data_IF_525339815549
#
_entry.id   IF_525339815549
#
_cell.length_a   1.000
_cell.length_b   1.000
_cell.length_c   1.000
_cell.angle_alpha   90.00
_cell.angle_beta   90.00
_cell.angle_gamma   90.00
#
_symmetry.space_group_name_H-M   'P 1'
#
loop_
_entity.id
_entity.type
_entity.pdbx_description
1 polymer ?
#
# COMPACT_ATOMS: atom_id res chain seq x y z
N UNK A 1 -67.33 16.32 41.22
CA UNK A 1 -67.46 14.85 40.80
C UNK A 1 -66.48 14.93 39.48
N UNK A 2 -65.15 13.86 39.50
CA UNK A 2 -64.51 13.58 38.81
C UNK A 2 -63.71 14.70 37.84
N UNK A 3 -62.00 14.28 38.15
CA UNK A 3 -61.11 13.62 37.77
C UNK A 3 -60.33 14.85 36.74
N UNK A 4 -59.19 15.34 37.00
CA UNK A 4 -57.73 14.54 36.33
C UNK A 4 -57.81 15.15 34.83
N UNK A 5 -56.34 15.80 34.68
CA UNK A 5 -55.00 16.09 35.23
C UNK A 5 -54.23 16.85 33.75
N UNK A 6 -53.27 17.31 34.00
CA UNK A 6 -51.83 17.59 33.04
C UNK A 6 -51.65 18.48 32.24
N UNK A 7 -50.69 19.57 32.70
CA UNK A 7 -49.71 20.21 31.51
C UNK A 7 -49.47 19.90 30.07
N UNK A 8 -48.89 20.92 29.37
CA UNK A 8 -48.49 20.73 27.89
C UNK A 8 -47.98 22.37 27.82
N UNK A 9 -46.65 22.51 28.01
CA UNK A 9 -46.04 23.69 27.27
C UNK A 9 -45.28 23.64 26.03
N UNK A 10 -45.59 24.34 25.09
CA UNK A 10 -45.56 23.80 23.43
C UNK A 10 -44.26 24.92 23.58
N UNK A 11 -42.99 24.95 23.46
CA UNK A 11 -42.37 26.02 23.05
C UNK A 11 -42.38 25.94 21.52
N UNK A 12 -42.29 26.94 20.78
CA UNK A 12 -42.23 27.21 19.52
C UNK A 12 -40.30 27.00 19.02
N UNK A 13 -40.16 26.22 18.27
CA UNK A 13 -38.78 25.96 17.62
C UNK A 13 -38.85 26.88 16.58
N UNK A 14 -38.04 27.30 16.81
CA UNK A 14 -37.29 28.32 15.90
C UNK A 14 -36.63 27.10 14.56
N UNK A 15 -37.21 26.96 13.43
CA UNK A 15 -36.91 26.46 12.21
C UNK A 15 -35.64 27.50 11.72
N UNK A 16 -34.00 27.72 12.27
CA UNK A 16 -33.56 28.03 11.02
C UNK A 16 -33.29 27.53 9.89
N UNK A 17 -33.98 27.82 8.53
CA UNK A 17 -33.73 27.44 7.38
C UNK A 17 -32.33 27.61 7.04
N UNK A 18 -30.82 27.07 6.90
CA UNK A 18 -29.65 27.01 6.76
C UNK A 18 -30.05 27.00 5.11
N UNK A 19 -29.73 28.05 4.76
CA UNK A 19 -29.40 28.80 3.04
C UNK A 19 -27.89 28.02 3.32
N UNK A 20 -28.08 26.93 2.34
CA UNK A 20 -26.40 26.49 1.92
C UNK A 20 -26.47 27.04 0.93
N UNK A 21 -25.06 28.86 0.90
CA UNK A 21 -24.77 29.16 -0.59
C UNK A 21 -24.60 28.74 -1.52
N UNK A 22 -25.43 28.02 -2.08
CA UNK A 22 -24.63 27.19 -3.51
C UNK A 22 -23.23 28.20 -3.94
N UNK A 23 -22.23 27.92 -4.38
CA UNK A 23 -21.20 28.08 -4.82
C UNK A 23 -21.15 28.40 -5.99
N UNK A 24 -20.97 29.77 -6.72
CA UNK A 24 -21.09 29.86 -8.40
C UNK A 24 -19.66 29.44 -8.47
N UNK A 25 -19.70 28.54 -10.38
CA UNK A 25 -17.94 28.36 -10.67
C UNK A 25 -18.33 27.97 -12.58
N UNK A 26 -16.90 27.95 -12.63
CA UNK A 26 -16.86 27.76 -14.27
C UNK A 26 -17.50 28.97 -15.00
N UNK A 27 -17.78 28.82 -16.72
CA UNK A 27 -17.76 29.87 -17.40
C UNK A 27 -18.72 30.71 -16.85
N UNK A 28 -20.23 30.41 -16.29
CA UNK A 28 -20.70 31.56 -15.17
C UNK A 28 -20.08 31.99 -14.12
N UNK A 29 -18.93 31.89 -13.86
CA UNK A 29 -17.91 32.68 -12.59
C UNK A 29 -16.93 32.55 -13.18
N UNK A 30 -16.55 33.58 -14.72
CA UNK A 30 -15.04 33.39 -14.81
C UNK A 30 -14.44 32.80 -14.96
N UNK A 31 -14.24 30.65 -14.81
CA UNK A 31 -13.69 30.22 -14.56
C UNK A 31 -13.29 29.87 -13.55
N UNK A 32 -13.89 30.15 -12.69
CA UNK A 32 -13.27 29.43 -11.08
C UNK A 32 -13.60 28.25 -10.74
N UNK A 33 -13.12 27.79 -10.36
CA UNK A 33 -12.93 26.44 -9.88
C UNK A 33 -13.89 26.74 -7.68
N UNK A 34 -14.65 25.22 -7.67
CA UNK A 34 -15.10 25.02 -6.46
C UNK A 34 -14.16 25.07 -5.17
N UNK A 35 -14.61 25.15 -4.29
CA UNK A 35 -13.60 25.14 -3.26
C UNK A 35 -14.06 23.58 -2.65
N UNK A 36 -12.88 22.77 -1.97
CA UNK A 36 -13.53 21.63 -1.29
C UNK A 36 -13.12 20.07 -2.34
N UNK A 37 -12.71 20.54 -3.75
CA UNK A 37 -12.87 20.10 -4.94
C UNK A 37 -13.87 19.47 -5.39
N UNK A 38 -15.31 20.35 -5.38
CA UNK A 38 -16.50 19.68 -5.77
C UNK A 38 -16.56 20.06 -7.32
N UNK A 39 -17.13 19.27 -7.65
CA UNK A 39 -17.81 19.14 -9.14
C UNK A 39 -18.51 20.13 -9.11
N UNK A 40 -17.95 21.03 -10.43
CA UNK A 40 -18.76 22.48 -11.52
C UNK A 40 -19.80 22.01 -12.33
N UNK A 41 -21.27 21.60 -12.37
CA UNK A 41 -21.89 21.45 -12.90
C UNK A 41 -22.06 22.45 -14.27
N UNK A 42 -22.62 21.60 -15.33
CA UNK A 42 -23.06 22.46 -16.14
C UNK A 42 -23.65 23.97 -16.78
N UNK A 43 -24.48 24.50 -15.75
CA UNK A 43 -25.12 25.40 -15.30
C UNK A 43 -23.77 26.00 -14.07
N UNK A 44 -23.00 25.94 -13.87
CA UNK A 44 -21.66 26.79 -12.86
C UNK A 44 -22.33 26.57 -11.19
N UNK A 45 -22.61 25.86 -10.90
CA UNK A 45 -22.79 25.69 -9.49
C UNK A 45 -21.69 24.28 -8.88
N UNK A 46 -21.33 24.55 -7.61
CA UNK A 46 -20.39 23.88 -6.80
C UNK A 46 -21.49 22.71 -6.11
N UNK A 47 -21.15 21.60 -6.36
CA UNK A 47 -21.41 19.94 -5.40
C UNK A 47 -20.61 18.77 -6.22
N UNK A 48 -21.37 17.72 -5.26
CA UNK A 48 -20.16 16.27 -4.87
C UNK A 48 -21.76 15.57 -5.98
N UNK A 49 -23.06 15.40 -6.56
CA UNK A 49 -23.91 14.84 -6.89
C UNK A 49 -23.36 14.54 -8.29
N UNK A 50 -24.25 13.46 -9.43
CA UNK A 50 -23.70 12.91 -10.13
C UNK A 50 -24.52 14.28 -11.18
N UNK A 51 -25.22 15.19 -11.12
CA UNK A 51 -25.79 16.37 -11.70
C UNK A 51 -24.83 17.18 -11.93
N UNK A 52 -24.16 17.66 -10.70
CA UNK A 52 -22.54 18.04 -11.12
C UNK A 52 -21.45 17.71 -11.47
N UNK A 53 -21.00 16.51 -11.32
CA UNK A 53 -19.72 15.64 -11.67
C UNK A 53 -20.18 14.70 -12.87
N UNK A 54 -21.03 14.69 -13.48
CA UNK A 54 -21.36 14.23 -15.01
C UNK A 54 -21.34 14.84 -16.10
N UNK A 55 -22.51 14.94 -16.82
CA UNK A 55 -23.07 14.71 -18.63
C UNK A 55 -22.83 16.83 -18.07
N UNK A 56 -22.09 17.21 -18.45
CA UNK A 56 -21.59 18.37 -18.97
C UNK A 56 -21.11 19.64 -17.67
N UNK A 57 -20.08 18.94 -16.67
CA UNK A 57 -19.44 19.14 -15.76
C UNK A 57 -18.66 20.00 -16.64
N UNK A 58 -17.82 21.18 -15.69
CA UNK A 58 -16.79 21.94 -16.31
C UNK A 58 -15.98 21.99 -15.44
N UNK A 59 -15.67 21.75 -14.47
CA UNK A 59 -14.42 21.55 -13.87
C UNK A 59 -14.16 20.61 -12.87
N UNK A 60 -12.74 19.96 -11.94
CA UNK A 60 -13.06 18.94 -11.28
C UNK A 60 -14.46 17.88 -11.49
N UNK A 61 -14.40 17.43 -12.32
CA UNK A 61 -15.67 16.44 -12.56
C UNK A 61 -15.24 15.11 -12.02
N UNK A 62 -13.80 14.87 -11.69
CA UNK A 62 -13.46 13.83 -11.10
C UNK A 62 -13.35 13.53 -9.58
N UNK A 63 -13.82 14.55 -9.04
CA UNK A 63 -13.74 14.93 -7.79
C UNK A 63 -15.33 14.51 -6.89
N UNK A 64 -15.55 13.12 -6.16
CA UNK A 64 -15.99 12.59 -5.32
C UNK A 64 -17.26 12.08 -6.21
N UNK A 65 -17.63 10.75 -5.76
CA UNK A 65 -18.92 10.14 -5.90
C UNK A 65 -19.32 9.45 -7.29
N UNK A 66 -18.67 7.77 -6.67
CA UNK A 66 -19.21 6.57 -7.58
C UNK A 66 -20.05 6.70 -8.96
N UNK A 67 -19.57 5.70 -9.47
CA UNK A 67 -19.93 5.10 -10.81
C UNK A 67 -19.94 4.94 -12.01
N UNK A 68 -19.09 4.04 -12.27
CA UNK A 68 -18.63 2.78 -13.39
C UNK A 68 -18.40 3.41 -14.81
N UNK A 69 -17.44 3.00 -15.17
CA UNK A 69 -17.03 2.86 -16.47
C UNK A 69 -15.97 2.86 -17.01
N UNK A 70 -15.29 1.64 -17.60
CA UNK A 70 -14.31 1.03 -18.34
C UNK A 70 -13.20 2.00 -19.07
N UNK A 71 -11.74 2.05 -19.21
CA UNK A 71 -10.86 2.72 -19.77
C UNK A 71 -9.68 2.67 -18.97
N UNK A 72 -8.98 1.74 -19.72
CA UNK A 72 -7.87 1.40 -19.59
C UNK A 72 -6.70 2.60 -19.56
N UNK A 73 -6.28 3.13 -18.79
CA UNK A 73 -5.12 4.10 -19.29
C UNK A 73 -4.28 4.49 -17.95
N UNK A 74 -2.80 4.53 -17.97
CA UNK A 74 -1.77 4.29 -17.28
C UNK A 74 -2.23 5.49 -16.01
N UNK A 75 -2.97 4.80 -14.99
CA UNK A 75 -2.81 5.90 -13.91
C UNK A 75 -1.47 6.59 -13.75
N UNK A 76 -1.11 7.80 -13.02
CA UNK A 76 0.15 8.03 -12.42
C UNK A 76 -0.54 7.35 -10.70
N UNK A 77 0.33 6.44 -9.64
CA UNK A 77 0.01 5.98 -8.68
C UNK A 77 0.12 7.69 -7.48
N UNK A 78 0.97 8.37 -8.29
CA UNK A 78 0.34 10.17 -7.54
C UNK A 78 -1.04 10.56 -7.13
N UNK A 79 -1.60 10.04 -8.31
CA UNK A 79 -3.48 10.14 -7.95
C UNK A 79 -4.17 9.52 -7.25
N UNK A 80 -3.54 8.63 -6.70
CA UNK A 80 -4.16 7.40 -5.83
C UNK A 80 -3.30 7.86 -4.14
N UNK A 81 -2.30 8.39 -3.93
CA UNK A 81 -1.43 9.13 -2.74
C UNK A 81 -0.52 10.10 -3.05
N UNK A 82 -1.33 11.09 -2.49
CA UNK A 82 -1.23 12.32 -1.75
C UNK A 82 0.43 12.61 -1.22
N UNK A 83 1.30 13.53 -0.94
CA UNK A 83 2.15 13.26 -0.06
C UNK A 83 2.12 13.32 1.16
N UNK A 84 0.58 14.22 1.39
CA UNK A 84 0.43 14.35 2.81
C UNK A 84 -0.15 13.30 3.25
N UNK A 85 -1.12 11.88 2.57
CA UNK A 85 -1.20 10.59 2.64
C UNK A 85 -0.22 9.97 3.26
N UNK A 86 0.87 9.95 2.20
CA UNK A 86 2.31 9.54 2.07
C UNK A 86 3.17 9.29 3.86
N UNK A 87 3.10 11.13 3.68
CA UNK A 87 3.20 11.62 5.01
C UNK A 87 2.75 11.00 6.24
N UNK A 88 1.21 10.90 6.48
CA UNK A 88 0.64 10.28 7.37
C UNK A 88 0.94 9.12 7.65
N UNK A 89 1.10 8.08 6.52
CA UNK A 89 1.19 6.39 6.70
C UNK A 89 2.97 6.07 7.39
N UNK A 90 3.16 7.39 6.93
CA UNK A 90 5.01 6.74 7.79
C UNK A 90 5.27 7.95 8.31
N UNK A 91 4.18 8.49 9.42
CA UNK A 91 4.45 9.17 9.89
C UNK A 91 5.90 9.45 11.18
N UNK A 92 6.23 8.62 11.63
CA UNK A 92 7.56 8.57 12.33
C UNK A 92 8.69 8.40 11.77
N UNK A 93 8.59 8.11 10.75
CA UNK A 93 10.28 7.48 9.56
C UNK A 93 11.21 8.27 9.35
N UNK A 94 11.05 9.82 10.45
CA UNK A 94 12.35 10.79 10.07
C UNK A 94 12.04 11.19 11.47
N UNK A 95 11.59 10.44 12.71
CA UNK A 95 12.18 10.68 14.03
C UNK A 95 13.10 10.48 14.23
N UNK A 96 13.95 10.91 15.42
CA UNK A 96 15.18 11.11 15.46
C UNK A 96 16.34 9.85 16.71
N UNK A 97 14.63 8.80 16.75
CA UNK A 97 15.59 7.40 16.93
C UNK A 97 15.58 6.23 15.86
N UNK A 98 15.14 6.59 15.11
CA UNK A 98 15.03 5.99 13.35
C UNK A 98 16.09 6.22 12.79
N UNK A 99 17.18 5.08 12.31
CA UNK A 99 18.57 5.58 11.51
C UNK A 99 18.52 5.59 10.24
N UNK A 100 17.12 5.52 9.13
CA UNK A 100 16.16 5.51 8.62
C UNK A 100 16.12 6.82 8.21
N UNK A 101 16.17 7.99 9.43
CA UNK A 101 15.65 9.48 9.28
C UNK A 101 16.10 10.21 7.88
N UNK A 102 15.03 11.09 7.04
CA UNK A 102 15.18 11.78 6.00
C UNK A 102 15.58 10.92 4.73
N UNK A 103 16.14 9.57 5.38
CA UNK A 103 16.34 8.52 3.61
C UNK A 103 14.77 8.70 2.49
N UNK A 104 13.68 7.97 3.46
CA UNK A 104 12.55 7.52 2.51
C UNK A 104 11.99 8.68 2.43
N UNK A 105 11.78 9.26 1.10
CA UNK A 105 10.71 10.41 0.56
C UNK A 105 9.72 9.73 -0.28
N UNK A 106 8.80 11.01 -0.58
CA UNK A 106 8.01 10.65 -0.95
C UNK A 106 7.99 10.70 -2.50
N UNK A 107 8.97 11.50 -3.41
CA UNK A 107 9.48 11.82 -4.68
C UNK A 107 10.19 11.05 -4.86
N UNK A 108 11.29 10.16 -4.00
CA UNK A 108 11.71 8.84 -4.22
C UNK A 108 10.76 7.84 -4.52
N UNK A 109 10.01 7.45 -4.10
CA UNK A 109 8.94 6.57 -3.52
C UNK A 109 8.37 7.04 -5.59
N UNK A 110 7.68 7.78 -5.33
CA UNK A 110 6.54 8.49 -6.98
C UNK A 110 7.73 7.98 -7.81
N UNK A 111 9.21 8.50 -7.73
CA UNK A 111 9.84 8.49 -9.19
C UNK A 111 10.35 6.75 -9.37
N UNK A 112 10.62 5.66 -8.04
CA UNK A 112 10.55 4.51 -8.30
C UNK A 112 9.01 4.03 -8.74
N UNK A 113 7.70 4.28 -8.72
CA UNK A 113 6.62 3.57 -9.32
C UNK A 113 6.78 3.80 -11.11
N UNK A 114 7.56 5.00 -11.31
CA UNK A 114 7.42 5.21 -12.94
C UNK A 114 8.39 3.96 -13.99
N UNK A 115 9.37 3.09 -12.90
CA UNK A 115 9.56 1.72 -13.40
C UNK A 115 8.77 0.75 -13.72
N UNK A 116 7.60 1.06 -12.67
CA UNK A 116 6.97 0.16 -12.72
C UNK A 116 5.08 0.51 -12.93
N UNK A 117 4.62 0.48 -14.27
CA UNK A 117 3.59 1.09 -14.78
C UNK A 117 1.84 0.45 -14.44
N UNK A 118 2.10 -0.77 -13.76
CA UNK A 118 1.59 -1.87 -13.34
C UNK A 118 0.97 -1.62 -11.61
N UNK A 119 1.57 -0.91 -11.16
CA UNK A 119 1.88 -0.72 -9.38
C UNK A 119 0.83 0.29 -9.72
N UNK A 120 -0.45 0.06 -8.18
CA UNK A 120 -1.20 1.38 -8.37
C UNK A 120 -1.72 2.38 -9.30
N UNK A 121 -1.85 0.83 -10.04
CA UNK A 121 -2.78 2.02 -11.54
C UNK A 121 -3.78 0.59 -12.25
N UNK A 122 -3.24 -0.48 -11.54
CA UNK A 122 -4.39 -1.46 -11.81
C UNK A 122 -5.76 -1.65 -11.09
N UNK A 123 -6.75 -2.24 -11.85
CA UNK A 123 -8.35 -2.59 -11.34
C UNK A 123 -9.08 -1.01 -10.91
N UNK A 124 -10.08 -1.05 -10.25
CA UNK A 124 -10.78 0.47 -9.54
C UNK A 124 -10.10 0.96 -8.56
N UNK A 125 -10.43 2.06 -8.50
CA UNK A 125 -9.68 3.10 -7.29
C UNK A 125 -9.78 2.63 -5.87
N UNK A 126 -10.72 1.51 -5.76
CA UNK A 126 -10.90 0.94 -4.38
C UNK A 126 -9.46 -0.54 -4.33
N UNK A 127 -8.96 -1.07 -5.52
CA UNK A 127 -8.47 -1.78 -5.90
C UNK A 127 -6.65 -1.24 -5.48
N UNK A 128 -6.17 -0.23 -6.60
CA UNK A 128 -5.18 0.97 -6.66
C UNK A 128 -4.68 0.99 -5.31
N UNK A 129 -5.86 2.08 -4.09
CA UNK A 129 -5.86 2.10 -3.03
C UNK A 129 -5.37 1.00 -1.85
N UNK A 130 -6.03 0.19 -2.55
CA UNK A 130 -5.77 -1.46 -1.55
C UNK A 130 -4.45 -2.08 -1.75
N UNK A 131 -3.51 -2.13 -2.91
CA UNK A 131 -1.98 -2.45 -3.71
C UNK A 131 -0.92 -1.45 -2.85
N UNK A 132 -1.63 -0.24 -2.90
CA UNK A 132 -0.87 1.12 -2.21
C UNK A 132 -0.84 0.83 -1.13
N UNK A 133 -1.93 0.29 0.17
CA UNK A 133 -1.76 0.63 1.35
C UNK A 133 -1.47 -0.92 2.21
N UNK A 134 -1.23 -2.37 1.11
CA UNK A 134 -0.53 -3.70 1.42
C UNK A 134 1.09 -3.33 0.83
N UNK A 135 1.06 -2.62 -0.34
CA UNK A 135 2.70 -2.53 -0.46
C UNK A 135 3.30 -1.88 0.64
N UNK A 136 2.81 -1.48 0.95
CA UNK A 136 3.28 -0.10 2.31
C UNK A 136 3.32 -0.87 3.31
N UNK A 137 2.19 -1.25 3.91
CA UNK A 137 1.85 -2.13 5.10
C UNK A 137 3.20 -3.48 5.18
N UNK A 138 3.24 -3.91 4.25
CA UNK A 138 4.45 -5.04 4.22
C UNK A 138 5.94 -4.84 4.34
N UNK A 139 6.09 -3.89 3.70
CA UNK A 139 7.71 -3.15 3.68
C UNK A 139 7.73 -2.12 4.80
N UNK A 140 6.17 -1.46 5.43
CA UNK A 140 6.46 -0.95 6.81
C UNK A 140 6.91 -2.01 8.00
N UNK A 141 6.33 -3.38 7.73
CA UNK A 141 6.84 -4.24 8.90
C UNK A 141 8.30 -4.76 8.60
N UNK A 142 9.04 -5.08 7.87
CA UNK A 142 10.22 -5.39 7.26
C UNK A 142 10.94 -4.27 8.02
N UNK A 143 10.92 -2.92 8.15
CA UNK A 143 11.46 -1.79 8.51
C UNK A 143 10.95 -1.19 9.82
N UNK A 144 10.51 -1.73 10.51
CA UNK A 144 9.20 -1.19 11.65
C UNK A 144 10.53 -0.85 12.84
N UNK A 145 10.18 0.77 13.17
CA UNK A 145 10.65 0.93 14.85
C UNK A 145 9.42 0.67 15.68
N UNK A 146 8.57 0.25 15.41
CA UNK A 146 7.29 0.18 16.42
C UNK A 146 7.65 -0.44 17.82
N UNK A 147 6.61 0.23 18.71
CA UNK A 147 6.60 -0.75 19.94
C UNK A 147 5.48 -0.83 20.82
N UNK A 148 4.83 -2.20 21.42
CA UNK A 148 3.88 -1.48 22.33
C UNK A 148 3.78 -0.14 23.37
N UNK A 149 2.75 0.49 22.90
CA UNK A 149 3.45 2.41 23.69
C UNK A 149 3.67 3.31 22.79
N UNK A 150 4.21 3.07 21.79
CA UNK A 150 4.56 3.77 20.72
C UNK A 150 3.84 5.04 20.19
N UNK A 151 4.28 6.72 20.42
CA UNK A 151 3.50 7.47 19.95
C UNK A 151 2.60 7.37 18.62
N UNK A 152 1.77 7.74 18.82
CA UNK A 152 0.45 7.31 17.50
C UNK A 152 0.34 5.85 17.19
N UNK A 153 0.64 4.30 18.07
CA UNK A 153 0.69 3.38 18.07
C UNK A 153 1.92 2.68 17.16
N UNK A 154 2.09 1.54 17.49
CA UNK A 154 3.28 1.07 16.77
C UNK A 154 3.11 0.71 14.99
N UNK A 155 1.87 1.01 14.55
CA UNK A 155 1.92 0.90 13.04
C UNK A 155 1.95 2.15 12.67
N UNK A 156 2.57 3.16 13.59
CA UNK A 156 2.86 4.64 12.64
C UNK A 156 4.50 4.34 12.67
N UNK A 157 4.85 3.40 12.96
CA UNK A 157 6.41 3.69 12.84
C UNK A 157 7.47 2.47 11.79
N UNK A 158 6.38 2.68 10.55
CA UNK A 158 7.39 1.76 9.55
C UNK A 158 8.46 2.56 8.87
N UNK A 159 9.13 2.16 8.31
CA UNK A 159 10.41 2.88 7.55
C UNK A 159 11.30 3.36 8.25
N UNK A 160 11.93 2.52 9.58
CA UNK A 160 12.48 3.61 10.65
C UNK A 160 13.81 2.86 10.21
N UNK A 161 14.24 1.82 9.64
CA UNK A 161 15.29 1.51 9.45
C UNK A 161 15.44 0.98 7.93
N UNK A 162 17.06 0.84 7.22
CA UNK A 162 16.62 1.38 5.94
C UNK A 162 17.84 -0.22 5.76
N UNK A 163 18.59 -0.98 6.50
CA UNK A 163 19.51 -1.69 6.80
C UNK A 163 19.11 -2.87 8.02
N UNK A 164 19.05 -3.95 7.97
CA UNK A 164 18.78 -5.05 8.41
C UNK A 164 20.10 -5.01 9.89
N UNK A 165 19.38 -5.04 10.59
CA UNK A 165 20.36 -4.99 12.36
C UNK A 165 21.37 -5.54 12.80
N UNK A 166 21.04 -7.17 12.43
CA UNK A 166 21.41 -8.40 12.95
C UNK A 166 22.36 -9.22 11.51
N UNK A 167 23.15 -7.99 10.81
CA UNK A 167 23.30 -8.41 9.46
C UNK A 167 25.13 -9.36 9.25
N UNK A 168 24.32 -10.92 8.14
CA UNK A 168 25.24 -11.50 7.73
C UNK A 168 25.57 -11.38 6.05
N UNK A 169 26.21 -12.16 5.80
CA UNK A 169 26.76 -11.94 4.71
C UNK A 169 25.63 -12.78 3.74
N UNK A 170 25.06 -13.46 3.83
CA UNK A 170 23.73 -14.44 3.22
C UNK A 170 24.18 -14.50 1.35
N UNK A 171 24.88 -15.20 1.54
CA UNK A 171 25.51 -15.92 0.15
C UNK A 171 25.38 -17.05 -0.44
N UNK A 172 24.86 -17.39 -1.11
CA UNK A 172 24.66 -18.64 -1.81
C UNK A 172 24.97 -18.75 -3.34
N UNK A 173 26.57 -19.51 -3.35
CA UNK A 173 27.23 -19.18 -4.32
C UNK A 173 26.62 -19.57 -5.76
N UNK A 174 26.52 -18.94 -6.85
CA UNK A 174 26.35 -19.60 -8.02
C UNK A 174 26.75 -18.93 -9.50
N UNK A 175 26.91 -19.94 -10.38
CA UNK A 175 27.24 -19.43 -11.66
C UNK A 175 26.87 -17.60 -12.15
N UNK A 176 25.23 -18.12 -12.13
CA UNK A 176 24.61 -16.81 -12.89
C UNK A 176 24.67 -15.58 -11.40
N UNK A 177 24.61 -15.54 -10.16
CA UNK A 177 24.68 -14.90 -9.08
C UNK A 177 25.64 -14.96 -8.23
N UNK A 178 27.58 -14.55 -8.79
CA UNK A 178 28.42 -15.24 -7.46
C UNK A 178 28.17 -14.21 -6.44
N UNK A 179 29.05 -14.66 -5.04
CA UNK A 179 29.44 -13.42 -4.49
C UNK A 179 30.36 -12.66 -4.48
N UNK A 180 30.36 -11.25 -5.29
CA UNK A 180 31.29 -10.07 -5.38
C UNK A 180 32.35 -10.38 -3.90
N UNK A 181 33.35 -10.24 -3.83
CA UNK A 181 34.29 -10.33 -2.95
C UNK A 181 34.22 -9.13 -1.65
N UNK A 182 34.05 -9.61 -0.85
CA UNK A 182 33.72 -8.54 0.36
C UNK A 182 32.62 -7.54 0.53
N UNK A 183 31.79 -7.77 -0.57
CA UNK A 183 30.00 -7.79 -0.37
C UNK A 183 29.51 -8.85 0.17
N UNK A 184 28.46 -8.15 0.89
CA UNK A 184 27.37 -8.65 2.10
C UNK A 184 25.79 -7.99 1.39
N UNK A 185 25.12 -9.44 1.59
CA UNK A 185 23.93 -9.35 1.05
C UNK A 185 22.51 -9.39 2.28
N UNK A 186 22.92 -9.03 3.36
CA UNK A 186 21.88 -9.01 4.59
C UNK A 186 20.68 -7.55 3.89
N UNK A 187 19.73 -7.89 4.50
CA UNK A 187 18.43 -6.72 4.31
C UNK A 187 18.31 -5.49 4.29
N UNK A 188 18.00 -4.87 2.92
CA UNK A 188 18.33 -3.38 2.43
C UNK A 188 16.56 -3.03 1.89
N UNK A 189 16.51 -2.05 2.18
CA UNK A 189 15.33 -1.10 1.97
C UNK A 189 14.09 -1.52 2.21
N UNK A 190 13.38 -1.03 1.59
CA UNK A 190 11.14 -1.34 2.26
C UNK A 190 11.10 -2.77 2.45
N UNK A 191 11.74 -3.49 1.49
CA UNK A 191 11.45 -5.24 1.54
C UNK A 191 12.69 -5.50 2.19
N UNK A 192 13.63 -5.26 2.78
CA UNK A 192 14.86 -5.60 3.20
C UNK A 192 15.44 -7.01 2.29
N UNK A 193 15.76 -6.48 1.22
CA UNK A 193 16.23 -7.46 0.18
C UNK A 193 17.53 -8.36 0.57
N UNK A 194 17.59 -9.54 0.27
CA UNK A 194 18.15 -10.39 1.04
C UNK A 194 18.81 -11.29 0.05
N UNK A 195 19.75 -11.79 0.10
CA UNK A 195 20.69 -12.82 -0.59
C UNK A 195 21.19 -12.10 -1.86
N UNK A 196 22.31 -12.85 -2.18
CA UNK A 196 22.87 -12.65 -3.82
C UNK A 196 21.89 -12.79 -4.64
N UNK A 197 21.11 -13.94 -4.70
CA UNK A 197 20.67 -14.27 -5.97
C UNK A 197 19.33 -13.20 -5.97
N UNK A 198 18.82 -12.53 -5.13
CA UNK A 198 17.57 -11.68 -5.22
C UNK A 198 18.35 -10.05 -5.40
N UNK A 199 19.60 -9.84 -5.63
CA UNK A 199 20.07 -8.29 -6.00
C UNK A 199 20.30 -8.96 -7.27
N UNK A 200 21.07 -10.03 -7.24
CA UNK A 200 21.19 -10.19 -9.30
C UNK A 200 20.00 -10.19 -9.72
N UNK A 201 19.44 -11.14 -9.51
CA UNK A 201 17.76 -10.64 -10.36
C UNK A 201 16.96 -9.58 -10.04
N UNK A 202 17.22 -9.09 -9.06
CA UNK A 202 16.95 -7.48 -9.36
C UNK A 202 17.56 -6.41 -10.01
N UNK A 203 18.67 -6.54 -9.62
CA UNK A 203 19.76 -5.54 -10.46
C UNK A 203 19.66 -6.09 -12.15
N UNK A 204 19.92 -6.88 -12.51
CA UNK A 204 19.58 -7.49 -13.88
C UNK A 204 18.35 -6.76 -14.48
N UNK A 205 17.33 -6.80 -13.54
CA UNK A 205 15.65 -6.16 -14.11
C UNK A 205 15.81 -4.93 -13.94
N UNK A 206 16.86 -4.00 -13.39
CA UNK A 206 16.42 -2.94 -13.09
C UNK A 206 17.77 -2.09 -13.65
N UNK A 207 18.92 -2.74 -14.59
CA UNK A 207 19.85 -1.98 -15.55
C UNK A 207 20.76 -1.74 -14.22
N UNK A 208 20.71 -2.32 -12.73
CA UNK A 208 21.64 -1.87 -11.71
C UNK A 208 22.47 -2.78 -11.61
N UNK A 209 24.16 -2.76 -11.23
CA UNK A 209 25.34 -3.71 -10.76
C UNK A 209 24.67 -3.94 -9.15
N UNK A 210 23.64 -4.45 -8.78
CA UNK A 210 23.11 -4.54 -7.32
C UNK A 210 24.39 -5.82 -6.37
N UNK A 211 25.00 -6.59 -7.61
CA UNK A 211 25.81 -8.29 -6.95
C UNK A 211 27.00 -7.08 -6.68
N UNK A 212 27.60 -6.40 -7.73
CA UNK A 212 29.02 -5.34 -7.21
C UNK A 212 28.47 -4.25 -5.85
N UNK A 213 27.42 -3.60 -5.56
CA UNK A 213 27.04 -2.52 -5.43
C UNK A 213 25.58 -2.82 -4.76
N UNK A 214 25.87 -3.77 -3.60
CA UNK A 214 24.50 -3.86 -2.79
C UNK A 214 23.71 -2.56 -2.34
N UNK A 215 25.13 -2.01 -1.82
CA UNK A 215 24.82 -0.81 -0.46
C UNK A 215 23.96 0.03 -1.24
N UNK A 216 23.91 0.21 -2.65
CA UNK A 216 22.77 1.19 -3.66
C UNK A 216 21.28 1.27 -2.99
N UNK A 217 21.33 -0.03 -2.38
CA UNK A 217 19.58 -0.11 -2.04
C UNK A 217 19.38 0.45 -0.45
N UNK A 218 20.46 1.07 -0.30
CA UNK A 218 20.54 1.56 1.33
C UNK A 218 21.31 2.59 1.09
N UNK A 219 21.72 3.62 -0.25
CA UNK A 219 21.97 4.75 0.01
C UNK A 219 21.50 5.85 -1.27
N UNK A 220 20.62 5.17 -2.11
CA UNK A 220 19.77 5.65 -3.27
C UNK A 220 18.71 5.73 -2.80
N UNK A 221 17.82 6.23 -2.17
CA UNK A 221 16.05 6.15 -2.22
C UNK A 221 15.22 5.91 -3.00
N UNK A 222 15.51 6.15 -4.33
CA UNK A 222 14.43 5.32 -5.76
C UNK A 222 15.37 3.91 -5.91
N UNK A 223 16.57 3.60 -5.86
CA UNK A 223 16.67 2.26 -6.05
C UNK A 223 15.81 1.72 -4.71
N UNK A 224 16.04 1.78 -3.77
CA UNK A 224 15.64 1.19 -2.45
C UNK A 224 14.15 0.91 -3.06
N UNK A 225 13.28 2.06 -3.40
CA UNK A 225 11.95 1.82 -3.47
C UNK A 225 11.61 0.68 -4.93
N UNK A 226 12.39 1.08 -5.71
CA UNK A 226 12.53 -0.19 -6.84
C UNK A 226 12.86 -1.11 -6.80
N UNK A 227 13.99 -1.78 -5.81
CA UNK A 227 13.79 -3.11 -5.38
C UNK A 227 13.05 -3.72 -4.50
N UNK A 228 12.05 -2.73 -3.62
CA UNK A 228 10.80 -3.34 -3.31
C UNK A 228 10.10 -3.36 -4.04
N UNK A 229 9.70 -2.18 -5.27
CA UNK A 229 8.82 -2.95 -6.21
C UNK A 229 8.79 -3.82 -7.11
N UNK A 230 10.29 -4.02 -7.71
CA UNK A 230 10.76 -5.34 -8.51
C UNK A 230 10.18 -6.86 -7.65
N UNK A 231 10.50 -6.55 -5.80
CA UNK A 231 9.92 -7.83 -5.84
C UNK A 231 8.44 -7.97 -5.57
N UNK A 232 8.04 -7.16 -5.18
CA UNK A 232 5.89 -6.74 -5.28
C UNK A 232 5.43 -7.30 -6.45
N UNK A 233 6.26 -6.66 -7.74
CA UNK A 233 5.38 -6.94 -9.22
C UNK A 233 6.54 -8.43 -10.08
N UNK A 234 7.32 -8.93 -9.54
CA UNK A 234 7.73 -10.11 -10.01
C UNK A 234 7.42 -11.34 -9.82
N UNK A 235 6.77 -12.34 -10.54
CA UNK A 235 6.86 -13.58 -9.84
C UNK A 235 7.99 -14.58 -9.69
N UNK A 236 7.61 -15.14 -8.64
CA UNK A 236 9.20 -16.09 -9.14
C UNK A 236 8.46 -17.69 -8.92
N UNK A 237 8.54 -18.58 -9.19
CA UNK A 237 7.28 -19.54 -9.61
C UNK A 237 7.95 -20.46 -8.37
N UNK A 238 7.13 -21.03 -7.30
CA UNK A 238 6.25 -21.29 -7.77
C UNK A 238 5.06 -20.06 -7.16
N UNK A 239 5.49 -18.68 -6.42
CA UNK A 239 5.03 -17.93 -5.95
C UNK A 239 4.50 -16.78 -7.18
N UNK A 240 3.64 -16.73 -7.24
CA UNK A 240 2.89 -15.58 -8.31
C UNK A 240 3.53 -14.33 -7.87
N UNK A 241 3.44 -13.18 -8.45
CA UNK A 241 3.18 -11.74 -7.50
C UNK A 241 3.03 -11.23 -6.62
N UNK A 242 3.29 -10.15 -5.86
CA UNK A 242 1.95 -9.60 -4.97
C UNK A 242 1.14 -8.77 -5.60
N UNK A 243 1.80 -7.84 -6.28
CA UNK A 243 0.84 -7.41 -7.54
C UNK A 243 -0.64 -8.24 -7.86
N UNK A 244 -0.65 -9.47 -8.48
CA UNK A 244 -1.70 -10.15 -8.96
C UNK A 244 -2.42 -11.00 -7.95
N UNK A 245 -1.48 -11.03 -6.62
CA UNK A 245 -2.66 -11.58 -5.49
C UNK A 245 -3.29 -9.92 -5.19
N UNK A 246 -3.37 -9.24 -5.27
CA UNK A 246 -3.79 -8.06 -4.64
C UNK A 246 -4.71 -7.31 -5.35
N UNK A 247 -4.36 -7.40 -6.73
CA UNK A 247 -4.91 -6.79 -7.91
C UNK A 247 -6.53 -7.91 -7.97
N UNK A 248 -6.08 -8.92 -7.54
CA UNK A 248 -7.42 -10.04 -7.90
C UNK A 248 -6.86 -10.94 -9.08
N UNK A 249 -6.04 -10.61 -9.72
CA UNK A 249 -5.43 -11.42 -11.08
C UNK A 249 -4.71 -12.83 -10.72
N UNK A 250 -4.11 -13.07 -9.61
CA UNK A 250 -3.69 -14.32 -9.15
C UNK A 250 -5.11 -15.51 -8.80
N UNK A 251 -5.18 -17.02 -9.62
CA UNK A 251 -5.96 -17.40 -9.68
C UNK A 251 -5.85 -18.81 -8.72
N UNK A 252 -5.94 -18.88 -7.74
CA UNK A 252 -5.46 -20.40 -6.83
C UNK A 252 -5.68 -21.31 -7.95
N UNK A 253 -4.54 -22.07 -7.48
CA UNK A 253 -4.38 -23.63 -8.16
C UNK A 253 -5.15 -24.63 -7.11
N UNK A 254 -5.60 -25.87 -8.18
CA UNK A 254 -5.64 -26.87 -7.14
C UNK A 254 -4.82 -26.91 -5.84
N UNK A 255 -3.35 -27.08 -6.06
CA UNK A 255 -2.11 -27.38 -5.36
C UNK A 255 -2.61 -26.04 -4.26
N UNK A 256 -2.64 -25.05 -4.34
CA UNK A 256 -2.53 -23.54 -3.35
C UNK A 256 -3.95 -23.87 -2.67
N UNK A 257 -4.75 -24.18 -3.51
CA UNK A 257 -6.24 -24.62 -2.78
C UNK A 257 -6.42 -25.46 -1.51
N UNK A 258 -5.66 -26.52 -1.74
CA UNK A 258 -5.02 -27.59 -1.17
C UNK A 258 -4.51 -27.59 -0.03
N UNK A 259 -3.00 -26.32 -0.29
CA UNK A 259 -2.44 -25.77 0.39
C UNK A 259 -3.13 -24.84 1.69
N UNK A 260 -4.49 -24.72 1.62
CA UNK A 260 -4.85 -23.24 2.16
C UNK A 260 -4.50 -22.03 1.90
N UNK A 261 -3.88 -21.83 0.44
CA UNK A 261 -3.50 -20.69 -0.22
C UNK A 261 -4.59 -19.91 -0.85
N UNK A 262 -5.05 -19.19 -0.43
CA UNK A 262 -6.17 -17.77 -1.12
C UNK A 262 -5.88 -16.82 -1.30
N UNK A 263 -6.46 -15.31 -2.31
CA UNK A 263 -6.04 -14.79 -2.79
C UNK A 263 -6.52 -14.01 -1.58
N UNK A 264 -5.53 -12.82 -1.06
CA UNK A 264 -5.88 -11.57 -0.09
C UNK A 264 -4.24 -11.54 0.61
N UNK A 265 -4.08 -10.61 1.70
CA UNK A 265 -2.96 -10.30 2.08
C UNK A 265 -2.17 -11.35 2.93
N UNK A 266 -2.29 -12.56 3.38
CA UNK A 266 -2.03 -13.68 3.77
C UNK A 266 -0.90 -14.30 2.66
N UNK A 267 -1.57 -14.53 1.96
CA UNK A 267 -0.83 -14.84 0.53
C UNK A 267 0.38 -14.04 -0.10
N UNK A 268 0.44 -12.77 0.73
CA UNK A 268 1.42 -11.46 0.14
C UNK A 268 1.83 -12.04 0.92
N UNK A 269 2.06 -12.21 2.69
CA UNK A 269 2.70 -12.48 4.23
C UNK A 269 3.67 -13.71 3.20
N UNK A 270 2.49 -14.59 2.85
CA UNK A 270 3.70 -15.94 2.36
C UNK A 270 4.47 -16.04 1.20
N UNK A 271 4.03 -15.58 -0.19
CA UNK A 271 5.14 -14.88 -0.87
C UNK A 271 6.03 -14.31 0.04
N UNK A 272 6.18 -13.61 0.57
CA UNK A 272 7.14 -12.42 1.59
C UNK A 272 8.23 -13.48 2.37
N UNK A 273 7.46 -14.05 3.14
CA UNK A 273 8.22 -15.12 4.27
C UNK A 273 7.52 -15.84 4.63
N UNK A 274 6.73 -16.49 3.92
CA UNK A 274 6.27 -17.77 4.38
C UNK A 274 6.63 -18.69 5.01
N UNK A 275 7.80 -19.53 4.59
CA UNK A 275 8.92 -20.26 5.23
C UNK A 275 9.25 -19.89 6.59
N UNK A 276 9.06 -18.85 7.26
CA UNK A 276 9.25 -18.59 8.19
C UNK A 276 8.12 -18.54 9.10
N UNK A 277 7.18 -17.58 8.77
CA UNK A 277 6.31 -16.82 9.17
C UNK A 277 4.42 -17.55 8.99
N UNK A 278 4.59 -18.50 8.17
CA UNK A 278 3.03 -18.86 7.91
C UNK A 278 3.04 -20.54 7.81
N UNK A 279 1.33 -20.86 8.12
CA UNK A 279 1.43 -22.77 8.71
C UNK A 279 1.86 -22.73 9.51
N UNK A 280 2.10 -22.03 10.88
CA UNK A 280 2.60 -22.12 12.26
C UNK A 280 1.57 -21.87 13.04
N UNK A 281 -0.14 -20.92 12.66
CA UNK A 281 -0.75 -20.90 13.74
C UNK A 281 -0.58 -19.23 13.85
N UNK A 282 -1.35 -18.43 14.83
CA UNK A 282 -0.97 -17.27 15.10
C UNK A 282 0.41 -17.11 15.86
N UNK A 283 0.61 -15.84 15.07
CA UNK A 283 1.97 -15.39 15.40
C UNK A 283 2.23 -13.63 15.14
N UNK A 284 3.45 -12.93 16.17
CA UNK A 284 3.34 -11.59 16.62
C UNK A 284 3.92 -10.97 15.12
N UNK A 285 4.68 -11.56 14.05
CA UNK A 285 5.14 -10.95 12.73
C UNK A 285 4.05 -11.20 11.65
N UNK A 286 3.07 -11.83 11.73
CA UNK A 286 2.01 -11.85 10.36
C UNK A 286 0.91 -10.82 11.07
N UNK A 287 0.49 -10.54 12.31
CA UNK A 287 -0.14 -9.66 13.18
C UNK A 287 0.69 -8.12 12.80
N UNK A 288 1.78 -8.16 13.15
CA UNK A 288 2.70 -6.85 12.63
C UNK A 288 2.24 -6.19 11.27
N UNK A 289 2.28 -7.26 10.06
CA UNK A 289 2.29 -6.91 9.06
C UNK A 289 0.65 -6.68 8.86
N UNK A 290 -0.38 -7.15 9.11
CA UNK A 290 -1.77 -6.89 9.07
C UNK A 290 -2.36 -5.95 10.16
N UNK A 291 -1.86 -5.46 11.23
CA UNK A 291 -1.66 -3.99 11.78
C UNK A 291 -1.31 -3.21 10.84
N UNK A 292 -0.34 -3.04 10.05
CA UNK A 292 0.52 -1.95 9.42
C UNK A 292 -0.75 -1.52 8.38
N UNK A 293 -1.47 -2.97 7.30
CA UNK A 293 -1.94 -3.02 6.44
C UNK A 293 -3.64 -2.50 6.81
N UNK A 294 -4.37 -2.88 8.20
CA UNK A 294 -5.07 -2.25 8.64
C UNK A 294 -5.55 -0.46 8.94
N UNK A 295 -4.41 -0.51 9.46
CA UNK A 295 -4.34 1.14 10.00
C UNK A 295 -4.08 2.10 8.41
N UNK A 296 -3.37 1.44 7.60
CA UNK A 296 -3.11 2.54 6.20
C UNK A 296 -4.62 1.96 5.42
N UNK A 297 -5.47 0.69 5.30
CA UNK A 297 -6.88 0.89 4.49
C UNK A 297 -7.40 1.47 5.14
N UNK A 298 -7.55 2.00 6.60
CA UNK A 298 -7.91 2.82 7.17
C UNK A 298 -8.23 4.49 6.95
N UNK A 299 -6.88 4.76 6.81
CA UNK A 299 -6.29 6.27 6.53
C UNK A 299 -6.96 6.39 5.05
N UNK A 300 -6.72 5.36 4.15
CA UNK A 300 -7.58 5.45 2.63
C UNK A 300 -9.16 5.24 2.62
N UNK A 301 -9.55 5.01 3.91
CA UNK A 301 -10.93 4.65 3.90
C UNK A 301 -11.78 3.64 2.75
N UNK A 302 -10.95 2.31 2.69
CA UNK A 302 -10.83 1.21 1.93
C UNK A 302 -11.39 0.14 3.19
N UNK A 303 -11.87 -1.28 2.54
CA UNK A 303 -12.08 -2.25 3.30
C UNK A 303 -10.63 -3.19 3.26
N UNK A 304 -10.49 -3.81 4.10
CA UNK A 304 -9.05 -4.93 4.32
C UNK A 304 -9.13 -6.17 3.16
N UNK A 305 -10.46 -6.55 2.80
CA UNK A 305 -10.21 -7.94 2.12
C UNK A 305 -10.68 -9.45 3.26
N UNK A 306 -10.70 -10.20 2.54
CA UNK A 306 -10.38 -11.62 2.99
C UNK A 306 -9.22 -11.69 3.03
N UNK A 307 -9.19 -13.32 3.94
CA UNK A 307 -7.70 -13.80 4.28
C UNK A 307 -6.49 -13.04 4.59
N UNK A 308 -6.65 -12.22 5.43
CA UNK A 308 -5.84 -11.57 6.10
C UNK A 308 -4.38 -12.10 6.59
N UNK A 309 -4.58 -13.07 7.28
CA UNK A 309 -3.26 -14.00 7.50
C UNK A 309 -3.19 -15.09 7.02
N UNK A 310 -1.97 -15.93 7.11
CA UNK A 310 -1.25 -17.15 6.70
C UNK A 310 -1.18 -18.12 7.67
N UNK A 311 -1.74 -18.36 8.71
CA UNK A 311 -1.51 -19.15 9.86
C UNK A 311 -2.07 -20.41 9.51
N UNK A 312 -2.59 -20.77 8.67
CA UNK A 312 -3.12 -22.09 8.28
C UNK A 312 -2.61 -22.30 6.64
N UNK A 313 -1.99 -21.23 5.70
CA UNK A 313 -1.64 -21.50 4.80
C UNK A 313 -0.36 -22.40 4.90
N UNK A 314 0.29 -23.34 3.83
CA UNK A 314 1.20 -23.81 3.58
C UNK A 314 2.27 -23.38 2.82
N UNK A 315 3.78 -23.07 3.16
CA UNK A 315 4.42 -22.24 2.50
C UNK A 315 4.57 -22.32 1.37
N UNK A 316 4.86 -21.48 0.48
CA UNK A 316 5.16 -21.14 -0.79
C UNK A 316 6.68 -22.29 -0.74
N UNK A 317 6.78 -23.31 -1.78
CA UNK A 317 8.10 -23.47 -1.69
C UNK A 317 7.93 -25.06 -1.10
N UNK A 318 7.32 -25.05 0.35
CA UNK A 318 6.97 -27.19 1.13
C UNK A 318 6.20 -27.60 0.26
N UNK A 319 7.05 -28.57 -0.31
CA UNK A 319 6.59 -29.60 -1.10
C UNK A 319 7.14 -31.16 -1.25
N UNK A 320 6.42 -32.20 -1.48
CA UNK A 320 7.30 -33.34 -1.52
C UNK A 320 8.46 -33.70 -2.48
N UNK A 321 8.74 -32.50 -3.57
CA UNK A 321 9.54 -32.41 -4.68
C UNK A 321 10.07 -31.47 -4.98
N UNK A 322 10.55 -30.50 -3.83
CA UNK A 322 11.14 -29.62 -3.96
C UNK A 322 12.83 -29.66 -2.54
N UNK A 323 12.61 -30.85 -1.96
CA UNK A 323 13.63 -31.42 -1.24
C UNK A 323 14.80 -32.16 -1.65
N UNK A 324 14.66 -31.96 -3.56
CA UNK A 324 15.44 -33.09 -3.78
C UNK A 324 16.35 -32.24 -4.98
N UNK A 325 16.26 -30.64 -5.04
CA UNK A 325 17.47 -29.73 -6.04
C UNK A 325 18.29 -29.11 -5.35
#
# INVERSE_FOLDING_TARGET
>A
MKYFWILSIFSLFLLAIQKGSAEQCGQQAGGALCPGGLCCSKWGWCGDTPDHCTNGCQSQCSGSGGGGGGGGGGGDPGSIISRSTFDQLLKHRNDGACPARNFYTYDAFIAATKAFPGFGTTGDDATRKREIAAFLGQTSHETTGGWDGAPDGKYAWGYCYVREQNQATYCSWSQTYPCASGRQYYGRGPIQLTWNYNYGQCGRALGLDLLNNPDLVATDPVVAFKTALWFWMTPQSPKPSCHDVITGKWNPSGADTSAGRAAGYGAITNIINGGLECGKGWNAAVEDRIGFYKRYCDIFRIGYGNNLDCYNQRPFGSGLMVDSM
#
